data_IF_465292447718
#
_entry.id   IF_465292447718
#
_cell.length_a   1.000
_cell.length_b   1.000
_cell.length_c   1.000
_cell.angle_alpha   90.00
_cell.angle_beta   90.00
_cell.angle_gamma   90.00
#
_symmetry.space_group_name_H-M   'P 1'
#
loop_
_entity.id
_entity.type
_entity.pdbx_description
1 polymer ?
#
# COMPACT_ATOMS: atom_id res chain seq x y z
N UNK A 1 -25.88 -17.42 22.37
CA UNK A 1 -27.15 -15.71 21.64
C UNK A 1 -26.20 -14.65 20.73
N UNK A 2 -26.32 -14.78 19.25
CA UNK A 2 -26.28 -14.22 18.49
C UNK A 2 -26.73 -12.14 18.85
N UNK A 3 -25.52 -11.46 19.35
CA UNK A 3 -25.53 -10.40 19.03
C UNK A 3 -25.48 -9.67 17.32
N UNK A 4 -26.60 -9.41 16.91
CA UNK A 4 -27.25 -8.69 16.01
C UNK A 4 -26.27 -7.86 15.00
N UNK A 5 -25.99 -7.87 13.78
CA UNK A 5 -25.49 -7.00 12.92
C UNK A 5 -26.62 -6.92 12.45
N UNK A 6 -27.45 -6.67 12.78
CA UNK A 6 -28.83 -5.70 11.99
C UNK A 6 -28.23 -4.18 11.58
N UNK A 7 -27.82 -4.11 10.43
CA UNK A 7 -27.78 -2.72 10.05
C UNK A 7 -27.69 -3.11 8.08
N UNK A 8 -29.38 -3.45 8.38
CA UNK A 8 -29.88 -3.35 6.75
C UNK A 8 -30.23 -2.32 6.40
N UNK A 9 -29.32 -1.55 5.58
CA UNK A 9 -29.93 -0.42 4.84
C UNK A 9 -28.33 -0.08 3.86
N UNK A 10 -28.32 -0.97 2.53
CA UNK A 10 -27.71 -0.68 1.82
C UNK A 10 -28.26 -1.13 0.20
N UNK A 11 -29.46 -1.29 0.18
CA UNK A 11 -29.91 -1.76 -1.33
C UNK A 11 -30.56 -0.41 -2.03
N UNK A 12 -30.16 0.94 -1.69
CA UNK A 12 -30.62 1.57 -2.74
C UNK A 12 -29.38 2.46 -3.49
N UNK A 13 -28.56 2.13 -3.73
CA UNK A 13 -27.36 2.25 -3.89
C UNK A 13 -27.06 1.76 -6.04
N UNK A 14 -27.72 0.94 -6.47
CA UNK A 14 -26.98 0.12 -7.62
C UNK A 14 -27.68 0.59 -9.05
N UNK A 15 -28.42 1.99 -9.15
CA UNK A 15 -29.20 2.43 -10.12
C UNK A 15 -28.29 3.47 -10.37
N UNK A 16 -27.41 4.32 -9.88
CA UNK A 16 -26.12 5.06 -10.63
C UNK A 16 -25.25 4.66 -10.72
N UNK A 17 -24.66 3.18 -10.90
CA UNK A 17 -23.69 2.64 -11.21
C UNK A 17 -23.57 2.39 -12.43
N UNK A 18 -24.60 1.96 -13.39
CA UNK A 18 -24.43 2.02 -14.60
C UNK A 18 -23.26 2.32 -15.94
N UNK A 19 -23.22 3.58 -15.15
CA UNK A 19 -22.56 4.99 -16.15
C UNK A 19 -21.56 5.27 -16.10
N UNK A 20 -20.73 5.05 -14.44
CA UNK A 20 -19.64 5.18 -14.15
C UNK A 20 -18.53 3.81 -14.42
N UNK A 21 -19.05 2.57 -14.64
CA UNK A 21 -18.93 1.82 -14.17
C UNK A 21 -18.05 1.35 -15.68
N UNK A 22 -18.42 2.10 -16.85
CA UNK A 22 -17.39 1.77 -18.02
C UNK A 22 -16.04 3.09 -18.07
N UNK A 23 -16.18 3.92 -17.90
CA UNK A 23 -14.58 4.40 -17.18
C UNK A 23 -13.86 3.67 -16.34
N UNK A 24 -14.65 3.48 -15.31
CA UNK A 24 -13.77 2.63 -14.54
C UNK A 24 -13.67 1.15 -14.61
N UNK A 25 -14.18 0.87 -15.17
CA UNK A 25 -13.74 -0.93 -15.96
C UNK A 25 -12.36 -0.72 -16.98
N UNK A 26 -12.67 0.75 -17.17
CA UNK A 26 -11.33 0.26 -17.97
C UNK A 26 -9.88 0.85 -17.45
N UNK A 27 -10.38 1.67 -16.39
CA UNK A 27 -9.12 1.65 -15.55
C UNK A 27 -9.00 0.61 -14.67
N UNK A 28 -9.74 -0.66 -14.32
CA UNK A 28 -9.91 -1.30 -13.86
C UNK A 28 -9.00 -2.63 -14.83
N UNK A 29 -9.90 -2.83 -15.90
CA UNK A 29 -8.92 -3.63 -16.90
C UNK A 29 -7.79 -3.37 -16.96
N UNK A 30 -6.79 -1.92 -17.39
CA UNK A 30 -5.91 -1.75 -16.95
C UNK A 30 -4.80 -2.09 -15.92
N UNK A 31 -5.38 -1.90 -14.32
CA UNK A 31 -5.07 -2.58 -13.63
C UNK A 31 -4.60 -3.84 -13.41
N UNK A 32 -5.82 -4.48 -13.97
CA UNK A 32 -6.11 -6.40 -14.31
C UNK A 32 -4.88 -6.97 -15.25
N UNK A 33 -4.49 -6.03 -16.65
CA UNK A 33 -3.43 -6.41 -17.41
C UNK A 33 -2.21 -6.37 -16.75
N UNK A 34 -1.76 -5.70 -15.90
CA UNK A 34 -0.29 -5.71 -15.31
C UNK A 34 -0.59 -7.37 -15.00
N UNK A 35 0.74 -7.74 -15.85
CA UNK A 35 1.33 -9.48 -15.55
C UNK A 35 1.09 -9.32 -14.33
N UNK A 36 1.14 -10.82 -13.60
CA UNK A 36 1.12 -10.82 -11.75
C UNK A 36 2.80 -10.33 -11.27
N UNK A 37 3.77 -10.85 -12.00
CA UNK A 37 5.05 -9.88 -11.86
C UNK A 37 5.30 -8.37 -12.23
N UNK A 38 4.42 -7.57 -12.31
CA UNK A 38 4.66 -5.80 -12.46
C UNK A 38 3.61 -6.01 -11.05
N UNK A 39 2.56 -6.22 -10.90
CA UNK A 39 1.82 -6.25 -9.67
C UNK A 39 2.52 -6.29 -8.56
N UNK A 40 3.11 -7.74 -8.25
CA UNK A 40 4.25 -8.05 -7.18
C UNK A 40 5.38 -6.94 -7.06
N UNK A 41 5.68 -6.65 -8.53
CA UNK A 41 6.57 -5.76 -8.27
C UNK A 41 6.67 -4.46 -7.80
N UNK A 42 5.22 -3.88 -7.68
CA UNK A 42 4.63 -2.73 -7.16
C UNK A 42 3.85 -3.02 -5.97
N UNK A 43 3.16 -4.03 -5.46
CA UNK A 43 3.61 -4.24 -3.81
C UNK A 43 4.47 -4.40 -2.87
N UNK A 44 5.68 -4.78 -3.67
CA UNK A 44 7.19 -4.95 -2.84
C UNK A 44 7.50 -3.76 -2.52
N UNK A 45 7.17 -2.70 -3.96
CA UNK A 45 7.36 -1.36 -4.00
C UNK A 45 6.83 -0.41 -2.82
N UNK A 46 5.75 -0.28 -2.64
CA UNK A 46 4.95 -0.37 -2.13
C UNK A 46 5.33 -0.68 -0.33
N UNK A 47 5.69 -1.98 -0.56
CA UNK A 47 5.75 -2.46 1.12
C UNK A 47 7.04 -1.48 1.44
N UNK A 48 8.26 -1.54 0.76
CA UNK A 48 9.62 -1.11 1.11
C UNK A 48 9.61 0.61 1.24
N UNK A 49 8.46 1.09 0.47
CA UNK A 49 8.44 2.14 0.99
C UNK A 49 7.57 2.89 2.08
N UNK A 50 7.08 2.06 2.42
CA UNK A 50 6.23 2.10 3.99
C UNK A 50 7.11 1.94 4.98
N UNK A 51 8.04 0.91 4.74
CA UNK A 51 9.24 0.39 5.99
C UNK A 51 10.27 1.41 6.14
N UNK A 52 10.72 2.29 4.83
CA UNK A 52 11.20 3.93 5.36
C UNK A 52 10.79 4.37 5.46
N UNK A 53 9.30 4.81 5.61
CA UNK A 53 9.02 6.21 6.48
C UNK A 53 9.08 5.65 7.49
N UNK A 54 8.76 4.37 8.10
CA UNK A 54 8.62 3.69 9.61
C UNK A 54 10.27 3.88 10.48
N UNK A 55 11.03 3.71 9.61
CA UNK A 55 12.37 3.76 9.69
C UNK A 55 12.91 5.12 9.95
N UNK A 56 12.82 6.19 9.16
CA UNK A 56 12.70 7.56 8.74
C UNK A 56 12.31 8.13 10.21
N UNK A 57 10.87 7.76 10.60
CA UNK A 57 10.18 8.47 12.00
C UNK A 57 10.83 7.23 13.19
N UNK A 58 11.73 6.20 13.14
CA UNK A 58 12.20 5.75 14.29
C UNK A 58 13.76 6.73 14.50
N UNK A 59 13.77 6.98 13.65
CA UNK A 59 15.47 7.47 13.29
C UNK A 59 15.19 8.79 14.09
N UNK A 60 14.31 9.84 13.96
CA UNK A 60 13.55 10.89 14.28
C UNK A 60 13.66 10.94 16.22
N UNK A 61 12.84 10.13 16.61
CA UNK A 61 12.73 9.56 17.77
C UNK A 61 13.53 8.97 18.08
N UNK A 62 15.00 8.67 17.54
CA UNK A 62 15.75 7.76 18.38
C UNK A 62 16.39 8.58 18.93
N UNK A 63 17.37 8.27 20.26
CA UNK A 63 18.02 9.42 21.33
C UNK A 63 19.38 8.88 21.50
N UNK A 64 19.32 7.65 21.42
CA UNK A 64 20.41 6.14 21.27
C UNK A 64 21.07 5.99 20.44
N UNK A 65 22.46 6.68 20.27
CA UNK A 65 23.55 6.67 19.41
C UNK A 65 23.97 5.11 18.38
N UNK A 66 23.53 4.18 19.41
CA UNK A 66 24.39 2.88 18.39
C UNK A 66 22.28 2.43 17.73
N UNK A 67 21.79 2.67 18.18
CA UNK A 67 20.24 1.85 17.33
C UNK A 67 20.00 3.47 16.05
N UNK A 68 20.35 4.51 16.37
CA UNK A 68 20.16 5.69 15.40
C UNK A 68 21.43 5.11 14.25
N UNK A 69 22.92 4.84 14.44
CA UNK A 69 23.55 3.99 13.41
C UNK A 69 22.69 2.86 12.61
N UNK A 70 22.25 1.83 13.27
CA UNK A 70 21.82 1.01 12.82
C UNK A 70 20.34 1.20 12.03
N UNK A 71 19.21 1.60 12.14
CA UNK A 71 18.05 2.10 11.66
C UNK A 71 18.68 3.15 9.98
N UNK A 72 20.56 3.93 10.42
CA UNK A 72 20.76 4.34 9.16
C UNK A 72 21.34 3.47 8.22
N UNK A 73 22.03 2.30 8.64
CA UNK A 73 22.15 1.19 7.87
C UNK A 73 20.73 0.59 7.29
N UNK A 74 19.88 0.32 7.98
CA UNK A 74 18.64 -0.12 7.57
C UNK A 74 17.80 1.07 6.20
N UNK A 75 17.95 1.79 6.48
CA UNK A 75 17.64 2.30 5.39
C UNK A 75 18.44 2.96 4.34
N UNK A 76 19.44 2.84 4.54
CA UNK A 76 20.38 2.80 3.26
C UNK A 76 20.21 1.52 2.44
N UNK A 77 19.69 0.25 2.99
CA UNK A 77 19.29 -0.98 2.43
C UNK A 77 17.98 -0.73 1.95
N UNK A 78 17.41 -0.24 2.14
CA UNK A 78 15.74 -0.22 2.16
C UNK A 78 15.74 0.61 1.02
N UNK A 79 16.48 1.73 0.58
CA UNK A 79 16.76 3.00 -0.60
C UNK A 79 17.23 2.24 -1.50
N UNK A 80 18.47 1.25 -1.33
CA UNK A 80 18.80 0.44 -2.21
C UNK A 80 18.25 -0.65 -2.90
N UNK A 81 17.20 -1.65 -2.53
CA UNK A 81 15.99 -1.82 -2.64
C UNK A 81 15.48 -1.31 -3.51
N UNK A 82 14.89 -0.15 -3.37
CA UNK A 82 13.76 0.63 -4.14
C UNK A 82 14.70 1.03 -5.14
N UNK A 83 15.36 1.53 -5.56
CA UNK A 83 16.34 1.86 -6.67
C UNK A 83 16.60 0.71 -7.82
N UNK A 84 16.78 -0.45 -6.95
CA UNK A 84 17.02 -2.03 -7.78
C UNK A 84 15.11 -2.09 -8.64
N UNK A 85 14.05 -1.36 -7.62
CA UNK A 85 12.86 -2.39 -7.90
C UNK A 85 12.17 -1.09 -8.77
N UNK A 86 12.91 0.00 -8.82
CA UNK A 86 12.22 1.04 -10.10
C UNK A 86 12.22 0.70 -11.28
#
# INVERSE_FOLDING_TARGET
>A
MARGWESKSVADQMEEADARSLEDEKEERAHLSASPVIRARLERLESLKLSRTRTLEQLERATNQSYREMLRRTLRALEAEIEELN
#
